data_IF_491062715647
#
_entry.id   IF_491062715647
#
_cell.length_a   1.000
_cell.length_b   1.000
_cell.length_c   1.000
_cell.angle_alpha   90.00
_cell.angle_beta   90.00
_cell.angle_gamma   90.00
#
_symmetry.space_group_name_H-M   'P 1'
#
loop_
_entity.id
_entity.type
_entity.pdbx_description
1 polymer ?
#
# COMPACT_ATOMS: atom_id res chain seq x y z
N UNK A 1 21.60 28.16 1.80
CA UNK A 1 20.59 27.22 1.21
C UNK A 1 19.44 27.69 2.05
N UNK A 2 18.45 27.79 2.06
CA UNK A 2 17.48 28.96 2.52
C UNK A 2 16.54 27.99 3.21
N UNK A 3 16.55 27.60 4.77
CA UNK A 3 15.15 27.08 5.45
C UNK A 3 14.13 28.24 5.40
N UNK A 4 12.79 28.18 5.13
CA UNK A 4 12.53 28.87 5.22
C UNK A 4 11.19 28.20 5.98
N UNK A 5 10.94 28.84 6.93
CA UNK A 5 10.20 28.47 8.69
C UNK A 5 8.68 28.90 7.90
N UNK A 6 7.64 27.59 7.74
CA UNK A 6 6.78 27.83 7.55
C UNK A 6 5.94 28.28 8.83
N UNK A 7 5.82 29.90 8.12
CA UNK A 7 4.44 30.66 8.88
C UNK A 7 3.54 30.01 8.65
N UNK A 8 2.91 29.05 9.92
CA UNK A 8 1.34 29.05 10.23
C UNK A 8 0.88 30.32 10.63
N UNK A 9 0.20 30.95 9.81
CA UNK A 9 -0.77 31.96 9.93
C UNK A 9 -2.22 31.44 10.07
N UNK A 10 -1.76 32.16 11.77
CA UNK A 10 -3.67 31.41 12.11
C UNK A 10 -4.44 32.25 11.51
N UNK A 11 -5.82 32.04 10.57
CA UNK A 11 -6.87 32.89 10.22
C UNK A 11 -6.97 34.10 11.45
N UNK A 12 -7.50 35.10 10.69
CA UNK A 12 -8.27 36.15 11.90
C UNK A 12 -9.58 35.44 12.21
N UNK A 13 -9.42 35.78 13.57
CA UNK A 13 -11.18 35.12 14.57
C UNK A 13 -12.04 36.11 13.89
N UNK A 14 -12.56 35.83 12.78
CA UNK A 14 -13.91 36.47 11.88
C UNK A 14 -14.52 35.18 12.17
N UNK A 15 -16.13 35.84 12.67
CA UNK A 15 -17.27 35.20 12.25
C UNK A 15 -17.44 34.68 10.30
N UNK A 16 -16.92 33.91 9.93
CA UNK A 16 -17.19 33.19 8.58
C UNK A 16 -17.99 33.08 8.56
N UNK A 17 -18.79 33.24 7.36
CA UNK A 17 -19.85 33.11 7.11
C UNK A 17 -19.87 31.61 6.10
N UNK A 18 -20.74 30.82 6.72
CA UNK A 18 -20.44 29.27 6.60
C UNK A 18 -19.98 29.02 4.82
N UNK A 19 -20.43 29.61 4.40
CA UNK A 19 -19.87 29.33 2.48
C UNK A 19 -18.64 29.45 2.37
N UNK A 20 -17.64 30.43 3.37
CA UNK A 20 -16.25 30.53 3.04
C UNK A 20 -15.12 29.29 3.90
N UNK A 21 -15.42 28.34 5.00
CA UNK A 21 -15.04 27.21 5.09
C UNK A 21 -15.17 26.08 4.21
N UNK A 22 -16.48 25.97 3.42
CA UNK A 22 -16.37 24.92 2.18
C UNK A 22 -15.72 25.55 1.11
N UNK A 23 -15.17 26.76 0.55
CA UNK A 23 -14.34 27.16 -0.81
C UNK A 23 -13.15 26.89 -0.42
N UNK A 24 -12.20 27.33 0.84
CA UNK A 24 -11.19 27.30 1.41
C UNK A 24 -10.74 24.90 1.45
N UNK A 25 -11.59 24.96 2.19
CA UNK A 25 -11.20 23.68 2.05
C UNK A 25 -11.71 22.48 0.86
N UNK A 26 -12.73 22.93 0.05
CA UNK A 26 -13.02 22.38 -1.19
C UNK A 26 -11.75 22.48 -2.42
N UNK A 27 -11.22 23.76 -2.70
CA UNK A 27 -10.35 24.28 -3.38
C UNK A 27 -9.12 23.35 -2.94
N UNK A 28 -8.88 23.49 -1.72
CA UNK A 28 -7.98 22.56 -1.51
C UNK A 28 -7.58 20.95 -1.48
N UNK A 29 -8.79 20.27 -0.88
CA UNK A 29 -8.97 18.66 -1.32
C UNK A 29 -10.16 18.52 -2.65
N UNK A 30 -9.21 18.33 -3.81
CA UNK A 30 -10.30 17.74 -4.44
C UNK A 30 -10.70 16.78 -4.31
N UNK A 31 -11.60 16.00 -4.75
CA UNK A 31 -12.00 14.30 -4.53
C UNK A 31 -11.46 13.74 -5.65
N UNK A 32 -9.92 13.02 -5.72
CA UNK A 32 -9.36 12.13 -6.62
C UNK A 32 -8.25 11.94 -5.95
N UNK A 33 -7.06 10.72 -6.88
CA UNK A 33 -6.33 10.79 -6.49
C UNK A 33 -5.30 11.94 -6.42
N UNK A 34 -4.05 11.41 -5.86
CA UNK A 34 -3.34 12.82 -5.76
C UNK A 34 -1.97 12.20 -5.60
N UNK A 35 -1.06 12.84 -5.89
CA UNK A 35 0.46 13.22 -6.26
C UNK A 35 0.69 11.62 -7.21
N UNK A 36 1.48 11.02 -6.75
CA UNK A 36 2.28 9.84 -7.85
C UNK A 36 0.95 8.70 -7.76
N UNK A 37 -0.22 8.96 -7.42
CA UNK A 37 -1.19 8.15 -7.51
C UNK A 37 -2.02 8.41 -9.09
N UNK A 38 -1.77 10.05 -9.18
CA UNK A 38 -2.40 10.58 -10.68
C UNK A 38 -1.89 10.32 -11.55
N UNK A 39 -0.70 9.82 -11.68
CA UNK A 39 0.59 9.51 -12.56
C UNK A 39 0.52 7.84 -13.46
N UNK A 40 -0.69 6.82 -12.37
CA UNK A 40 -0.46 5.70 -11.96
C UNK A 40 -1.56 5.29 -13.76
N UNK A 41 -1.38 4.93 -14.54
CA UNK A 41 -1.97 4.42 -15.77
C UNK A 41 -2.79 2.59 -16.13
N UNK A 42 -1.72 1.99 -16.34
CA UNK A 42 -1.82 0.67 -15.54
C UNK A 42 -2.35 -0.06 -14.22
N UNK A 43 -3.10 -0.89 -14.31
CA UNK A 43 -3.66 -1.67 -12.72
C UNK A 43 -2.96 -2.02 -12.03
N UNK A 44 -1.89 -2.17 -12.41
CA UNK A 44 -0.55 -2.72 -11.93
C UNK A 44 0.28 -1.66 -11.19
N UNK A 45 0.25 -0.34 -12.04
CA UNK A 45 0.61 0.67 -11.32
C UNK A 45 0.10 1.13 -10.45
N UNK A 46 -1.45 1.27 -9.93
CA UNK A 46 -2.17 1.70 -9.13
C UNK A 46 -2.08 0.29 -7.80
N UNK A 47 -2.15 -0.88 -8.12
CA UNK A 47 -1.76 -1.73 -7.19
C UNK A 47 -0.39 -1.51 -6.93
N UNK A 48 0.61 -1.68 -7.07
CA UNK A 48 1.73 -1.22 -6.48
C UNK A 48 2.09 0.09 -5.77
N UNK A 49 0.93 0.97 -5.63
CA UNK A 49 0.80 1.79 -4.56
C UNK A 49 0.06 1.43 -3.47
N UNK A 50 -0.57 0.47 -3.40
CA UNK A 50 -0.81 -0.22 -2.32
C UNK A 50 0.26 -1.26 -1.71
N UNK A 51 0.68 -1.75 -2.34
CA UNK A 51 1.69 -3.21 -2.66
C UNK A 51 3.09 -2.83 -2.62
N UNK A 52 3.60 -1.85 -2.05
CA UNK A 52 4.96 -1.71 -2.94
C UNK A 52 5.84 -2.82 -2.75
N UNK A 53 7.30 -2.80 -3.50
CA UNK A 53 7.96 -3.83 -3.50
C UNK A 53 8.99 -4.31 -2.24
N UNK A 54 8.96 -2.73 -1.36
CA UNK A 54 9.36 -3.04 -0.30
C UNK A 54 8.67 -3.90 1.17
N UNK A 55 7.49 -3.62 0.40
CA UNK A 55 6.58 -4.60 1.53
C UNK A 55 6.92 -5.94 0.78
N UNK A 56 6.43 -6.37 -0.19
CA UNK A 56 6.71 -7.73 -0.71
C UNK A 56 7.92 -8.06 -0.41
N UNK A 57 9.28 -7.40 -0.24
CA UNK A 57 10.45 -7.85 0.21
C UNK A 57 10.20 -8.01 1.84
N UNK A 58 9.63 -7.61 2.81
CA UNK A 58 9.44 -7.70 3.87
C UNK A 58 8.44 -8.80 4.51
N UNK A 59 7.69 -9.26 3.74
CA UNK A 59 7.10 -10.41 3.85
C UNK A 59 7.79 -12.19 3.08
N UNK A 60 8.28 -11.65 2.41
CA UNK A 60 9.33 -12.49 2.08
C UNK A 60 10.69 -12.95 2.64
N UNK A 61 11.23 -11.93 3.14
CA UNK A 61 11.50 -12.49 4.33
C UNK A 61 11.65 -12.79 5.94
N UNK A 62 10.61 -12.13 6.46
CA UNK A 62 9.71 -12.70 7.23
C UNK A 62 9.30 -13.99 7.22
N UNK A 63 8.35 -14.38 5.85
CA UNK A 63 8.51 -15.95 5.45
C UNK A 63 9.82 -16.98 5.64
N UNK A 64 10.62 -16.51 5.01
CA UNK A 64 12.20 -16.95 4.62
C UNK A 64 12.39 -17.19 5.89
N UNK A 65 12.80 -16.78 7.39
CA UNK A 65 12.90 -16.67 8.77
C UNK A 65 11.96 -17.90 9.18
N UNK A 66 10.34 -17.61 8.95
CA UNK A 66 9.45 -18.83 9.35
C UNK A 66 10.08 -20.14 8.82
N UNK A 67 9.98 -20.38 7.29
CA UNK A 67 10.53 -21.63 6.68
C UNK A 67 12.01 -22.07 7.83
N UNK A 68 13.02 -20.83 7.44
CA UNK A 68 14.14 -22.02 8.40
C UNK A 68 13.70 -22.29 9.93
N UNK A 69 13.11 -21.68 10.50
CA UNK A 69 12.61 -22.27 11.73
C UNK A 69 12.04 -23.55 11.62
N UNK A 70 11.23 -23.94 10.87
CA UNK A 70 10.41 -24.80 10.77
C UNK A 70 10.70 -26.27 9.74
N UNK A 71 11.49 -26.11 8.75
CA UNK A 71 12.17 -26.93 8.41
C UNK A 71 12.54 -28.03 8.23
N UNK A 72 12.44 -28.49 9.85
CA UNK A 72 13.20 -29.40 10.35
C UNK A 72 12.43 -30.30 10.54
N UNK A 73 11.21 -29.29 10.93
CA UNK A 73 9.64 -30.80 10.98
C UNK A 73 9.48 -31.91 9.54
N UNK A 74 9.83 -31.15 8.05
CA UNK A 74 9.47 -31.89 7.12
C UNK A 74 10.60 -32.98 6.80
N UNK A 75 10.04 -33.94 6.21
CA UNK A 75 11.05 -35.32 6.31
C UNK A 75 11.36 -34.88 4.33
N UNK A 76 10.94 -33.69 3.68
CA UNK A 76 11.03 -34.10 2.17
C UNK A 76 11.65 -32.30 1.76
N UNK A 77 12.70 -31.98 1.62
CA UNK A 77 13.12 -30.99 1.36
C UNK A 77 12.56 -29.77 0.65
N UNK A 78 11.54 -30.51 -0.36
CA UNK A 78 10.90 -29.66 -1.40
C UNK A 78 9.16 -29.13 -0.45
N UNK A 79 8.94 -29.78 0.78
CA UNK A 79 7.93 -28.91 1.38
C UNK A 79 8.32 -27.98 2.41
N UNK A 80 9.58 -27.54 2.71
CA UNK A 80 10.10 -25.88 3.32
C UNK A 80 11.00 -25.13 2.75
N UNK A 81 10.68 -25.16 1.26
CA UNK A 81 11.89 -24.43 0.28
C UNK A 81 11.79 -22.85 0.24
N UNK A 82 12.88 -22.11 0.61
CA UNK A 82 12.79 -20.87 0.53
C UNK A 82 11.86 -19.97 -0.43
N UNK A 83 11.11 -19.02 0.02
CA UNK A 83 10.48 -18.20 -1.05
C UNK A 83 10.67 -17.30 -1.90
N UNK A 84 10.97 -16.70 -2.71
CA UNK A 84 11.09 -15.82 -3.90
C UNK A 84 10.11 -14.43 -3.78
N UNK A 85 10.25 -13.44 -4.01
CA UNK A 85 9.44 -12.26 -4.28
C UNK A 85 8.83 -12.41 -5.24
N UNK A 86 8.86 -12.95 -6.59
CA UNK A 86 8.45 -13.64 -7.71
C UNK A 86 6.94 -14.82 -7.22
N UNK A 87 7.42 -15.65 -5.79
CA UNK A 87 6.50 -16.51 -5.79
C UNK A 87 5.59 -15.78 -4.31
N UNK A 88 5.50 -14.91 -3.58
CA UNK A 88 4.97 -14.11 -2.92
C UNK A 88 3.98 -13.49 -3.95
N UNK A 89 4.24 -12.87 -4.94
CA UNK A 89 3.27 -12.01 -5.88
C UNK A 89 2.62 -13.01 -6.74
N UNK A 90 2.63 -14.12 -6.89
CA UNK A 90 2.13 -15.08 -7.71
C UNK A 90 0.92 -15.32 -6.95
N UNK A 91 1.18 -15.78 -5.06
CA UNK A 91 0.49 -16.12 -4.13
C UNK A 91 -0.81 -14.79 -4.14
N UNK A 92 -0.48 -13.82 -3.59
CA UNK A 92 -1.42 -12.39 -4.05
C UNK A 92 -1.85 -12.07 -4.82
N UNK A 93 -1.75 -12.36 -6.51
CA UNK A 93 -2.18 -12.99 -7.76
C UNK A 93 -3.49 -13.61 -7.36
N UNK A 94 -3.12 -14.91 -7.23
CA UNK A 94 -3.71 -16.05 -6.80
C UNK A 94 -4.89 -15.30 -5.67
N UNK A 95 -4.72 -14.87 -4.79
CA UNK A 95 -5.19 -14.99 -3.81
C UNK A 95 -6.63 -13.68 -4.44
N UNK A 96 -6.18 -12.99 -5.00
CA UNK A 96 -6.98 -11.38 -5.60
C UNK A 96 -7.48 -12.76 -6.56
N UNK A 97 -7.48 -13.42 -7.49
CA UNK A 97 -8.29 -14.23 -8.02
C UNK A 97 -9.38 -15.14 -7.60
N UNK A 98 -9.15 -15.68 -6.43
CA UNK A 98 -9.96 -16.65 -5.59
C UNK A 98 -10.93 -15.48 -4.72
N UNK A 99 -10.82 -14.66 -4.66
CA UNK A 99 -11.63 -13.41 -4.13
C UNK A 99 -12.72 -13.10 -5.07
N UNK A 100 -12.09 -12.89 -6.07
CA UNK A 100 -13.07 -12.34 -7.42
C UNK A 100 -13.90 -13.59 -7.60
N UNK A 101 -13.57 -14.44 -7.44
CA UNK A 101 -14.55 -16.18 -7.85
C UNK A 101 -15.31 -16.54 -6.74
N UNK A 102 -14.84 -15.77 -5.30
CA UNK A 102 -15.59 -15.96 -4.18
C UNK A 102 -15.52 -17.48 -3.52
N UNK A 103 -14.58 -17.92 -3.92
CA UNK A 103 -14.35 -19.34 -4.19
C UNK A 103 -13.41 -19.68 -2.71
N UNK A 104 -13.13 -18.67 -1.57
CA UNK A 104 -12.35 -18.75 -0.38
C UNK A 104 -12.89 -19.58 0.45
N UNK A 105 -14.37 -19.93 0.64
CA UNK A 105 -14.91 -20.75 1.74
C UNK A 105 -15.74 -22.57 0.99
N UNK A 106 -15.33 -22.80 -0.05
CA UNK A 106 -15.67 -24.19 -0.63
C UNK A 106 -14.98 -25.02 -0.20
#
# INVERSE_FOLDING_TARGET
>A
MALQNGKKICPPVTRTKIHNIYILLYISKKPGPINNATQSKTILDCFQIYMSDNMIEIITNSTNIYINNTKLKYQRDRDAKITDTCEIRALLGMLYLLGVRRSGRQ
#
